data_IF_588651985213
#
_entry.id   IF_588651985213
#
_cell.length_a   1.000
_cell.length_b   1.000
_cell.length_c   1.000
_cell.angle_alpha   90.00
_cell.angle_beta   90.00
_cell.angle_gamma   90.00
#
_symmetry.space_group_name_H-M   'P 1'
#
loop_
_entity.id
_entity.type
_entity.pdbx_description
1 polymer ?
#
# COMPACT_ATOMS: atom_id res chain seq x y z
N UNK A 1 -9.48 18.33 -3.19
CA UNK A 1 -10.03 17.33 -2.74
C UNK A 1 -9.42 15.96 -3.87
N UNK A 2 -9.25 14.92 -2.33
CA UNK A 2 -7.99 14.04 -2.67
C UNK A 2 -9.08 12.96 -2.46
N UNK A 3 -9.20 12.08 -3.77
CA UNK A 3 -9.70 10.55 -3.70
C UNK A 3 -8.64 9.68 -3.43
N UNK A 4 -8.62 9.31 -2.50
CA UNK A 4 -8.29 8.05 -1.93
C UNK A 4 -9.16 6.90 -2.19
N UNK A 5 -8.22 5.47 -2.15
CA UNK A 5 -9.04 4.24 -2.56
C UNK A 5 -8.17 2.81 -1.29
N UNK A 6 -8.81 2.59 -0.58
CA UNK A 6 -8.17 1.43 -0.19
C UNK A 6 -8.93 0.26 -0.39
N UNK A 7 -8.23 -1.25 -0.11
CA UNK A 7 -9.59 -2.16 0.04
C UNK A 7 -9.01 -2.90 1.57
N UNK A 8 -10.21 -3.20 2.19
CA UNK A 8 -10.41 -4.00 2.89
C UNK A 8 -11.11 -5.39 2.90
N UNK A 9 -11.04 -6.62 4.35
CA UNK A 9 -12.02 -7.19 4.68
C UNK A 9 -12.39 -7.12 5.77
N UNK A 10 -12.70 -7.98 6.90
CA UNK A 10 -13.08 -7.93 7.96
C UNK A 10 -12.24 -7.87 9.09
N UNK A 11 -10.81 -8.30 9.08
CA UNK A 11 -10.08 -8.04 9.85
C UNK A 11 -9.66 -6.22 9.93
N UNK A 12 -9.70 -5.93 8.62
CA UNK A 12 -8.47 -4.78 8.45
C UNK A 12 -9.39 -3.10 8.64
N UNK A 13 -10.49 -3.64 9.63
CA UNK A 13 -11.03 -2.18 9.98
C UNK A 13 -10.53 -1.19 10.92
N UNK A 14 -9.64 -2.11 11.82
CA UNK A 14 -9.13 -0.86 12.84
C UNK A 14 -7.77 -0.54 12.01
N UNK A 15 -7.08 -1.15 11.33
CA UNK A 15 -5.91 -0.79 10.76
C UNK A 15 -5.95 0.15 9.52
N UNK A 16 -6.99 0.53 8.45
CA UNK A 16 -7.52 1.01 7.47
C UNK A 16 -7.92 2.38 8.40
N UNK A 17 -8.35 2.39 9.78
CA UNK A 17 -8.58 3.35 10.45
C UNK A 17 -7.60 3.72 10.76
N UNK A 18 -6.83 3.36 11.59
CA UNK A 18 -5.28 3.86 11.81
C UNK A 18 -4.23 4.59 10.39
N UNK A 19 -4.49 4.33 9.20
CA UNK A 19 -4.06 4.54 8.12
C UNK A 19 -4.72 6.08 7.70
N UNK A 20 -5.93 6.09 7.61
CA UNK A 20 -6.49 7.28 7.22
C UNK A 20 -6.78 8.34 8.23
N UNK A 21 -6.59 7.83 9.82
CA UNK A 21 -6.02 8.74 10.69
C UNK A 21 -4.68 9.96 10.38
N UNK A 22 -3.46 8.73 10.03
CA UNK A 22 -2.53 9.03 9.83
C UNK A 22 -2.67 10.29 8.66
N UNK A 23 -3.06 9.99 7.34
CA UNK A 23 -3.50 10.64 6.49
C UNK A 23 -4.08 11.93 6.70
N UNK A 24 -5.02 12.25 7.56
CA UNK A 24 -5.66 13.51 7.90
C UNK A 24 -5.18 13.97 8.52
N UNK A 25 -4.33 13.75 9.74
CA UNK A 25 -3.09 14.46 10.68
C UNK A 25 -2.40 14.69 10.21
N UNK A 26 -1.38 14.55 9.07
CA UNK A 26 -0.08 14.86 8.35
C UNK A 26 -0.82 15.56 7.01
N UNK A 27 -1.90 15.66 6.58
CA UNK A 27 -2.25 16.56 5.09
C UNK A 27 -3.31 17.28 5.67
N UNK A 28 -3.79 17.68 6.99
CA UNK A 28 -4.76 18.68 7.35
C UNK A 28 -5.62 19.55 6.52
N UNK A 29 -4.95 20.36 5.62
CA UNK A 29 -5.35 21.33 4.82
C UNK A 29 -5.75 20.78 3.63
N UNK A 30 -6.32 19.82 3.62
CA UNK A 30 -6.76 18.90 2.16
C UNK A 30 -7.79 18.34 2.47
N UNK A 31 -8.89 18.29 1.50
CA UNK A 31 -10.32 17.53 1.59
C UNK A 31 -10.10 16.43 1.09
N UNK A 32 -10.23 15.58 1.26
CA UNK A 32 -10.60 13.81 1.31
C UNK A 32 -12.12 13.38 0.83
N UNK A 33 -12.30 12.76 0.09
CA UNK A 33 -13.34 11.89 -0.49
C UNK A 33 -12.33 10.07 -0.56
N UNK A 34 -12.99 9.56 0.29
CA UNK A 34 -12.63 7.80 0.53
C UNK A 34 -13.35 6.61 0.09
N UNK A 35 -12.88 5.88 -1.05
CA UNK A 35 -13.28 4.83 -1.69
C UNK A 35 -13.32 3.39 -0.80
N UNK A 36 -13.71 3.03 -0.10
CA UNK A 36 -13.31 1.98 0.75
C UNK A 36 -13.78 0.62 -0.36
N UNK A 37 -12.79 -0.29 -0.79
CA UNK A 37 -13.59 -2.01 -1.84
C UNK A 37 -13.88 -2.93 -0.30
N UNK A 38 -14.95 -2.95 -0.43
CA UNK A 38 -14.84 -4.11 0.78
C UNK A 38 -15.18 -5.42 0.37
N UNK A 39 -14.53 -6.50 1.35
CA UNK A 39 -15.06 -7.69 1.38
C UNK A 39 -16.57 -8.08 1.80
N UNK A 40 -17.35 -8.55 1.13
CA UNK A 40 -18.65 -8.31 1.30
C UNK A 40 -19.04 -9.32 2.85
N UNK A 41 -18.01 -9.89 3.53
CA UNK A 41 -18.27 -9.97 5.05
C UNK A 41 -18.06 -9.07 5.71
N UNK A 42 -17.68 -7.50 5.32
CA UNK A 42 -17.35 -6.93 6.58
C UNK A 42 -18.71 -6.04 7.26
N UNK A 43 -18.92 -6.36 8.14
CA UNK A 43 -19.88 -6.01 8.81
C UNK A 43 -20.55 -4.60 8.86
N UNK A 44 -21.52 -4.33 9.21
CA UNK A 44 -21.85 -2.97 8.90
C UNK A 44 -21.46 -2.13 9.85
N UNK A 45 -21.65 -2.56 11.30
CA UNK A 45 -21.00 -1.88 12.26
C UNK A 45 -19.59 -1.76 12.01
N UNK A 46 -18.74 -2.06 11.69
CA UNK A 46 -16.83 -1.60 11.47
C UNK A 46 -16.99 -0.77 9.87
N UNK A 47 -18.22 -0.67 9.39
CA UNK A 47 -18.34 0.18 7.99
C UNK A 47 -19.08 1.68 9.12
N UNK A 48 -19.52 2.05 9.79
CA UNK A 48 -20.34 2.84 10.70
C UNK A 48 -18.99 3.18 11.01
N UNK A 49 -18.57 3.09 12.12
CA UNK A 49 -16.95 3.06 12.72
C UNK A 49 -16.24 4.02 11.55
N UNK A 50 -16.04 3.40 10.84
CA UNK A 50 -15.02 3.99 9.78
C UNK A 50 -15.68 5.31 9.43
N UNK A 51 -16.90 5.45 8.90
CA UNK A 51 -18.00 6.31 8.22
C UNK A 51 -17.92 7.75 9.35
N UNK A 52 -18.47 7.66 10.60
CA UNK A 52 -18.64 8.38 11.87
C UNK A 52 -16.98 8.71 11.79
N UNK A 53 -15.88 8.22 11.63
CA UNK A 53 -14.30 9.14 12.16
C UNK A 53 -14.31 9.73 10.59
N UNK A 54 -14.52 8.97 9.41
CA UNK A 54 -14.14 10.56 8.13
C UNK A 54 -15.25 11.91 8.38
N UNK A 55 -16.13 11.26 8.80
CA UNK A 55 -16.88 12.05 9.14
C UNK A 55 -16.52 13.72 10.02
N UNK A 56 -16.04 13.11 11.00
CA UNK A 56 -15.25 13.51 12.45
C UNK A 56 -14.62 14.77 11.66
N UNK A 57 -13.30 14.00 10.50
CA UNK A 57 -12.26 14.94 10.03
C UNK A 57 -13.06 15.31 8.57
N UNK A 58 -14.14 15.33 8.11
CA UNK A 58 -15.20 16.73 7.20
C UNK A 58 -14.00 16.11 6.10
N UNK A 59 -14.08 14.39 5.96
CA UNK A 59 -13.45 13.66 5.15
C UNK A 59 -15.23 12.81 4.26
N UNK A 60 -15.44 12.27 3.25
CA UNK A 60 -16.27 11.64 2.47
C UNK A 60 -16.40 10.62 2.36
N UNK A 61 -17.37 9.60 2.68
CA UNK A 61 -16.55 8.62 2.68
C UNK A 61 -18.27 7.34 1.70
N UNK A 62 -17.14 6.34 0.99
CA UNK A 62 -18.05 5.51 -0.15
C UNK A 62 -17.05 4.39 -0.09
N UNK A 63 -18.41 3.47 0.43
CA UNK A 63 -18.33 1.49 0.68
C UNK A 63 -18.22 0.80 -0.68
N UNK A 64 -18.01 -0.08 -1.73
CA UNK A 64 -18.19 -0.90 -2.28
C UNK A 64 -17.91 -2.61 -1.91
N UNK A 65 -18.97 -2.76 -1.77
CA UNK A 65 -18.89 -4.36 -1.74
C UNK A 65 -18.84 -5.07 -3.45
N UNK A 66 -17.60 -5.95 -3.24
CA UNK A 66 -17.43 -6.95 -3.60
C UNK A 66 -17.79 -8.28 -3.89
N UNK A 67 -18.52 -9.03 -4.25
CA UNK A 67 -18.89 -10.24 -4.68
C UNK A 67 -18.08 -11.24 -4.66
N UNK A 68 -17.39 -12.03 -3.56
CA UNK A 68 -16.27 -12.82 -3.05
C UNK A 68 -16.36 -14.04 -4.56
N UNK A 69 -17.72 -14.29 -4.96
CA UNK A 69 -17.52 -15.46 -5.96
C UNK A 69 -17.21 -15.04 -7.30
N UNK A 70 -16.66 -13.40 -7.75
CA UNK A 70 -15.68 -12.66 -8.78
C UNK A 70 -14.65 -12.65 -8.49
N UNK A 71 -14.01 -13.81 -7.45
CA UNK A 71 -12.56 -13.70 -7.03
C UNK A 71 -12.05 -14.98 -6.52
N UNK A 72 -13.22 -15.67 -5.97
CA UNK A 72 -12.97 -17.01 -5.59
C UNK A 72 -11.82 -18.07 -6.52
N UNK A 73 -11.65 -17.92 -7.40
CA UNK A 73 -11.04 -19.14 -8.24
C UNK A 73 -9.69 -17.89 -8.56
N UNK A 74 -9.18 -16.86 -8.11
CA UNK A 74 -7.93 -16.23 -8.29
C UNK A 74 -6.96 -17.57 -7.12
N UNK A 75 -5.27 -17.06 -7.96
CA UNK A 75 -4.49 -17.98 -6.97
C UNK A 75 -4.12 -17.39 -5.94
N UNK A 76 -4.95 -17.97 -4.67
CA UNK A 76 -4.16 -18.14 -3.22
C UNK A 76 -4.41 -19.56 -2.70
N UNK A 77 -2.40 -19.78 -2.44
CA UNK A 77 -1.81 -20.63 -1.63
C UNK A 77 -2.13 -20.60 0.28
N UNK A 78 -1.94 -21.85 0.53
CA UNK A 78 -2.05 -22.15 1.97
C UNK A 78 -1.38 -21.34 2.67
N UNK A 79 0.02 -21.22 2.11
CA UNK A 79 1.62 -20.39 2.48
C UNK A 79 1.96 -19.02 2.64
N UNK A 80 0.06 -18.33 2.24
CA UNK A 80 0.09 -16.70 1.00
C UNK A 80 -0.55 -16.22 2.98
N UNK A 81 0.21 -14.91 3.01
CA UNK A 81 -0.38 -14.07 4.25
C UNK A 81 -1.59 -13.15 3.68
N UNK A 82 -1.41 -12.93 2.32
CA UNK A 82 -2.55 -12.28 1.88
C UNK A 82 -3.99 -12.92 2.04
N UNK A 83 -5.30 -12.56 2.10
CA UNK A 83 -6.82 -13.11 1.50
C UNK A 83 -6.42 -12.49 0.30
N UNK A 84 -7.63 -13.13 -0.32
CA UNK A 84 -8.69 -13.03 -1.76
C UNK A 84 -8.73 -11.14 -1.58
N UNK A 85 -8.94 -10.09 -0.32
CA UNK A 85 -9.32 -9.18 -0.08
C UNK A 85 -8.07 -8.35 -1.09
N UNK A 86 -6.99 -8.53 -1.26
CA UNK A 86 -5.79 -8.52 -1.84
C UNK A 86 -5.99 -7.90 -3.78
N UNK A 87 -6.77 -8.72 -4.24
CA UNK A 87 -7.22 -8.53 -5.72
C UNK A 87 -8.17 -7.99 -5.34
N UNK A 88 -9.16 -7.30 -4.84
CA UNK A 88 -10.13 -6.34 -4.76
C UNK A 88 -10.01 -4.95 -5.20
N UNK A 89 -8.40 -4.25 -5.03
CA UNK A 89 -8.32 -3.09 -6.22
C UNK A 89 -8.52 -3.48 -7.71
N UNK A 90 -8.85 -4.38 -8.11
CA UNK A 90 -8.41 -4.70 -9.23
C UNK A 90 -9.76 -3.97 -10.01
N UNK A 91 -10.85 -4.36 -9.39
CA UNK A 91 -12.34 -3.93 -9.41
C UNK A 91 -12.44 -1.69 -9.41
N UNK A 92 -11.63 -1.50 -9.02
CA UNK A 92 -11.61 -0.21 -8.79
C UNK A 92 -11.55 0.75 -10.13
N UNK A 93 -11.71 0.46 -11.16
CA UNK A 93 -11.93 1.24 -12.30
C UNK A 93 -13.60 0.81 -12.92
N UNK A 94 -14.36 -0.14 -12.60
CA UNK A 94 -15.34 -0.42 -12.76
C UNK A 94 -16.62 -0.12 -11.49
N UNK A 95 -15.82 0.17 -10.18
CA UNK A 95 -16.26 0.65 -9.29
C UNK A 95 -16.74 1.87 -8.78
N UNK A 96 -15.68 2.66 -9.07
CA UNK A 96 -14.94 4.30 -8.78
C UNK A 96 -16.11 4.70 -9.54
N UNK A 97 -17.18 5.69 -9.45
CA UNK A 97 -17.44 6.84 -10.35
C UNK A 97 -16.83 7.11 -11.43
N UNK A 98 -17.66 7.32 -12.56
CA UNK A 98 -16.76 7.87 -14.34
C UNK A 98 -16.13 9.01 -13.92
N UNK A 99 -16.53 9.99 -13.52
CA UNK A 99 -16.45 11.03 -13.04
C UNK A 99 -15.12 11.72 -12.48
N UNK A 100 -14.70 10.74 -11.56
CA UNK A 100 -13.24 10.41 -11.04
C UNK A 100 -12.52 9.46 -12.10
N UNK A 101 -11.18 10.53 -12.06
CA UNK A 101 -10.07 10.05 -13.05
C UNK A 101 -8.76 9.67 -12.50
N UNK A 102 -8.45 10.11 -11.21
CA UNK A 102 -7.17 10.11 -10.66
C UNK A 102 -7.43 9.56 -9.34
N UNK A 103 -6.32 8.72 -8.98
CA UNK A 103 -7.40 8.31 -7.62
C UNK A 103 -5.49 7.79 -6.82
N UNK A 104 -5.32 8.15 -5.71
CA UNK A 104 -4.40 7.84 -4.56
C UNK A 104 -4.77 6.43 -3.90
N UNK A 105 -4.15 5.03 -4.31
CA UNK A 105 -4.74 4.26 -3.60
C UNK A 105 -3.31 3.71 -2.38
N UNK A 106 -3.71 3.23 -1.09
CA UNK A 106 -3.02 2.87 0.00
C UNK A 106 -3.64 1.30 0.35
N UNK A 107 -2.79 0.36 0.60
CA UNK A 107 -2.86 0.06 1.36
C UNK A 107 -3.29 -0.09 2.96
N UNK A 108 -3.67 -0.71 3.87
CA UNK A 108 -4.21 -0.82 5.12
C UNK A 108 -2.81 -0.79 6.70
N UNK A 109 -1.77 -1.36 5.74
CA UNK A 109 -0.55 -1.58 6.66
C UNK A 109 0.55 -0.92 6.62
N UNK A 110 0.06 0.78 6.03
CA UNK A 110 0.91 1.72 6.70
C UNK A 110 0.40 2.86 7.21
N UNK A 111 1.40 3.84 7.55
CA UNK A 111 0.92 5.36 8.18
C UNK A 111 1.89 6.50 7.44
N UNK A 112 1.05 7.19 7.22
CA UNK A 112 1.27 8.43 6.56
C UNK A 112 2.04 9.36 7.66
N UNK A 113 3.08 9.76 7.25
CA UNK A 113 4.30 10.38 8.28
C UNK A 113 4.51 12.06 8.22
N UNK A 114 3.93 12.67 6.34
CA UNK A 114 4.43 13.49 5.83
C UNK A 114 2.92 13.93 4.70
N UNK A 115 2.57 15.34 4.58
CA UNK A 115 1.80 15.38 3.79
C UNK A 115 1.67 14.59 2.02
N UNK A 116 0.93 14.28 1.92
CA UNK A 116 0.64 13.67 0.60
C UNK A 116 0.15 14.68 -0.77
N UNK A 117 0.20 15.88 -0.13
CA UNK A 117 -0.27 16.91 -1.74
C UNK A 117 0.90 16.71 -2.18
N UNK A 118 2.13 16.96 -2.30
CA UNK A 118 3.05 16.86 -3.26
C UNK A 118 3.10 15.58 -4.63
N UNK A 119 2.71 14.21 -3.57
CA UNK A 119 2.44 13.11 -4.28
C UNK A 119 1.15 13.01 -5.61
N UNK A 120 0.11 13.66 -4.55
CA UNK A 120 -1.26 13.74 -5.49
C UNK A 120 -1.10 15.09 -6.61
N UNK A 121 0.04 15.69 -6.14
CA UNK A 121 -0.24 16.72 -7.35
C UNK A 121 0.57 16.53 -8.54
N UNK A 122 1.33 15.58 -8.58
CA UNK A 122 1.98 14.64 -9.52
C UNK A 122 1.26 14.10 -11.26
N UNK A 123 1.89 15.02 -12.15
CA UNK A 123 1.17 14.62 -13.39
C UNK A 123 1.33 13.31 -14.11
N UNK A 124 0.32 12.60 -13.93
CA UNK A 124 0.35 11.24 -14.67
C UNK A 124 -1.00 11.00 -16.25
N UNK A 125 -0.99 11.93 -16.91
CA UNK A 125 -2.10 11.97 -17.55
C UNK A 125 -1.47 11.21 -19.17
N UNK A 126 -0.42 10.77 -18.79
CA UNK A 126 0.50 9.98 -20.23
C UNK A 126 0.73 8.61 -19.37
N UNK A 127 0.61 8.26 -18.10
CA UNK A 127 0.88 6.74 -17.50
C UNK A 127 -0.40 6.20 -16.91
N UNK A 128 -0.28 4.72 -16.75
CA UNK A 128 -1.16 4.14 -16.31
C UNK A 128 -1.14 4.62 -14.56
N UNK A 129 -0.30 4.56 -13.82
CA UNK A 129 0.07 4.36 -12.55
C UNK A 129 1.79 4.82 -11.83
N UNK A 130 1.53 5.73 -10.88
CA UNK A 130 2.63 5.81 -10.74
C UNK A 130 3.16 5.58 -9.50
N UNK A 131 4.31 4.28 -8.78
CA UNK A 131 4.17 3.54 -7.69
C UNK A 131 5.73 3.71 -7.33
N UNK A 132 6.07 3.05 -6.32
CA UNK A 132 7.75 2.85 -6.29
C UNK A 132 8.27 1.43 -6.20
N UNK A 133 9.11 1.50 -6.90
CA UNK A 133 9.90 0.48 -7.15
C UNK A 133 9.92 -0.75 -6.26
N UNK A 134 9.42 -1.97 -6.67
CA UNK A 134 9.88 -3.29 -5.08
C UNK A 134 11.46 -3.79 -5.41
N UNK A 135 12.01 -4.50 -4.32
CA UNK A 135 13.22 -5.50 -4.32
C UNK A 135 14.17 -4.54 -4.69
N UNK A 136 15.66 -5.28 -4.69
CA UNK A 136 16.25 -4.97 -4.54
C UNK A 136 17.67 -5.90 -4.97
N UNK A 137 18.53 -5.92 -5.62
CA UNK A 137 18.62 -4.73 -7.17
C UNK A 137 18.53 -5.38 -8.45
N UNK A 138 17.52 -4.45 -9.32
CA UNK A 138 16.72 -5.08 -10.57
C UNK A 138 16.12 -6.27 -9.92
N UNK A 139 14.76 -6.78 -9.46
CA UNK A 139 14.26 -7.77 -9.55
C UNK A 139 14.11 -8.00 -11.08
N UNK A 140 14.66 -9.02 -11.30
CA UNK A 140 14.67 -10.00 -12.54
C UNK A 140 13.94 -10.87 -13.05
N UNK A 141 13.67 -11.57 -11.34
CA UNK A 141 12.84 -12.66 -11.73
C UNK A 141 11.55 -12.37 -12.11
N UNK A 142 10.71 -12.04 -11.13
CA UNK A 142 9.42 -11.08 -11.49
C UNK A 142 9.15 -10.88 -12.83
N UNK A 143 9.76 -10.03 -13.20
CA UNK A 143 9.32 -9.83 -14.96
C UNK A 143 9.71 -10.98 -15.74
N UNK A 144 10.98 -11.95 -15.38
CA UNK A 144 11.15 -12.97 -16.28
C UNK A 144 9.82 -14.10 -15.78
N UNK A 145 9.46 -14.29 -14.93
CA UNK A 145 7.96 -14.71 -14.62
C UNK A 145 6.92 -14.23 -15.23
N UNK A 146 6.77 -13.26 -15.19
CA UNK A 146 5.19 -12.38 -15.87
C UNK A 146 5.64 -12.25 -16.88
N UNK A 147 6.88 -13.04 -17.66
CA UNK A 147 6.89 -12.61 -19.40
C UNK A 147 6.76 -11.23 -19.52
N UNK A 148 7.28 -9.95 -19.07
CA UNK A 148 7.67 -8.84 -19.55
C UNK A 148 9.12 -8.66 -19.69
N UNK A 149 9.59 -7.69 -20.22
CA UNK A 149 11.22 -6.92 -20.11
C UNK A 149 11.37 -6.96 -18.61
N UNK A 150 13.14 -6.90 -18.68
CA UNK A 150 13.53 -7.07 -16.99
C UNK A 150 13.72 -5.63 -16.94
N UNK A 151 13.94 -4.76 -17.98
CA UNK A 151 14.32 -3.35 -18.32
C UNK A 151 13.40 -2.55 -17.56
N UNK A 152 11.66 -3.34 -17.22
CA UNK A 152 11.35 -2.08 -16.81
C UNK A 152 10.64 -2.22 -15.51
N UNK A 153 11.31 -3.11 -14.72
CA UNK A 153 11.30 -3.47 -13.64
C UNK A 153 9.82 -3.89 -12.89
N UNK A 154 9.94 -3.78 -11.82
CA UNK A 154 8.99 -4.23 -11.28
C UNK A 154 8.15 -3.05 -9.15
N UNK A 155 7.15 -3.02 -9.71
CA UNK A 155 6.94 -2.06 -8.95
C UNK A 155 5.97 -2.75 -7.61
N UNK A 156 5.83 -1.95 -6.12
CA UNK A 156 5.02 -2.55 -5.22
C UNK A 156 3.61 -1.77 -5.30
N UNK A 157 1.95 -3.01 -5.16
CA UNK A 157 1.36 -2.29 -4.94
C UNK A 157 0.35 -1.19 -4.06
N UNK A 158 1.21 -0.97 -2.83
CA UNK A 158 0.50 -0.65 -1.64
C UNK A 158 0.25 0.74 -1.64
N UNK A 159 1.30 1.69 -2.64
CA UNK A 159 1.22 3.45 -2.98
C UNK A 159 0.96 3.05 -4.37
N UNK A 160 0.14 3.74 -5.03
CA UNK A 160 -0.28 3.68 -6.09
C UNK A 160 -1.13 4.85 -6.42
N UNK A 161 -0.47 6.12 -7.11
CA UNK A 161 -0.96 6.80 -7.93
C UNK A 161 -1.40 6.96 -9.25
N UNK A 162 -2.87 6.69 -9.39
CA UNK A 162 -3.56 5.82 -10.64
C UNK A 162 -4.10 6.46 -11.35
N UNK A 163 -3.90 6.42 -12.80
CA UNK A 163 -4.88 7.10 -13.60
C UNK A 163 -5.89 6.22 -14.17
N UNK A 164 -6.87 6.42 -13.51
CA UNK A 164 -8.22 5.75 -13.41
C UNK A 164 -8.87 5.56 -14.55
N UNK A 165 -8.94 7.02 -15.28
CA UNK A 165 -9.48 6.84 -16.59
C UNK A 165 -8.49 5.78 -17.48
N UNK A 166 -7.60 6.02 -17.75
CA UNK A 166 -6.91 4.83 -18.54
C UNK A 166 -7.13 3.71 -18.35
N UNK A 167 -7.16 2.81 -16.99
CA UNK A 167 -7.58 1.58 -16.75
C UNK A 167 -9.10 1.35 -17.25
N UNK A 168 -9.93 2.20 -17.63
CA UNK A 168 -10.80 2.15 -17.88
C UNK A 168 -11.21 2.25 -19.06
N UNK A 169 -9.85 2.64 -19.94
CA UNK A 169 -9.74 2.70 -21.45
C UNK A 169 -9.61 1.34 -22.08
N UNK A 170 -8.83 0.47 -21.09
CA UNK A 170 -8.21 -0.80 -21.01
C UNK A 170 -9.17 -1.81 -20.62
N UNK A 171 -10.34 -1.16 -20.57
CA UNK A 171 -11.21 -2.63 -19.46
C UNK A 171 -10.19 -3.70 -18.41
N UNK A 172 -9.86 -2.50 -17.61
CA UNK A 172 -9.11 -3.56 -16.81
C UNK A 172 -8.87 -4.37 -16.34
N UNK A 173 -10.51 -4.36 -15.68
CA UNK A 173 -10.65 -5.58 -14.55
C UNK A 173 -11.20 -7.12 -15.53
N UNK A 174 -11.58 -6.79 -16.99
CA UNK A 174 -11.31 -7.78 -18.16
C UNK A 174 -10.21 -8.29 -18.25
N UNK A 175 -8.53 -7.09 -18.64
CA UNK A 175 -7.45 -7.62 -18.71
C UNK A 175 -6.94 -8.73 -17.60
N UNK A 176 -7.55 -8.11 -15.98
CA UNK A 176 -7.09 -8.70 -15.77
C UNK A 176 -7.04 -10.09 -15.22
N UNK A 177 -8.51 -10.58 -15.20
CA UNK A 177 -9.35 -11.97 -15.30
C UNK A 177 -8.78 -12.81 -16.44
N UNK A 178 -8.56 -11.76 -17.68
CA UNK A 178 -8.02 -12.55 -19.15
C UNK A 178 -6.23 -13.47 -18.54
N UNK A 179 -5.70 -12.65 -17.79
CA UNK A 179 -4.37 -12.31 -17.67
C UNK A 179 -3.82 -13.56 -16.38
N UNK A 180 -5.01 -13.41 -15.17
CA UNK A 180 -5.34 -14.30 -13.99
C UNK A 180 -5.56 -15.51 -15.23
N UNK A 181 -6.18 -15.79 -15.59
CA UNK A 181 -6.93 -17.13 -15.81
C UNK A 181 -5.62 -18.21 -17.03
N UNK A 182 -4.41 -17.12 -17.53
CA UNK A 182 -3.62 -17.36 -18.26
C UNK A 182 -2.60 -17.54 -17.84
N UNK A 183 -2.35 -17.08 -16.73
CA UNK A 183 -0.57 -17.26 -15.94
C UNK A 183 -0.83 -18.05 -14.48
N UNK A 184 -1.86 -18.23 -13.45
CA UNK A 184 -2.47 -18.66 -13.13
C UNK A 184 -1.16 -18.92 -11.62
N UNK A 185 -0.52 -20.51 -12.58
CA UNK A 185 0.44 -20.96 -11.58
C UNK A 185 2.17 -20.13 -11.96
N UNK A 186 2.10 -18.86 -12.50
CA UNK A 186 3.17 -18.05 -12.20
C UNK A 186 3.26 -16.77 -11.83
N UNK A 187 1.30 -16.46 -10.70
CA UNK A 187 1.39 -15.59 -9.94
C UNK A 187 1.46 -15.85 -8.73
N UNK A 188 2.90 -14.80 -8.44
CA UNK A 188 3.29 -15.47 -6.69
C UNK A 188 2.97 -14.17 -5.95
N UNK A 189 2.92 -13.04 -6.47
CA UNK A 189 2.44 -11.33 -5.05
C UNK A 189 1.13 -11.24 -5.42
N UNK A 190 -0.06 -12.18 -5.91
CA UNK A 190 -1.08 -12.18 -6.23
C UNK A 190 -1.45 -10.64 -7.25
N UNK A 191 -2.66 -9.36 -6.27
CA UNK A 191 -2.73 -8.28 -7.24
C UNK A 191 -1.83 -7.88 -8.00
N UNK A 192 -0.19 -7.87 -7.22
CA UNK A 192 0.49 -7.37 -7.76
C UNK A 192 1.53 -7.69 -8.61
N UNK A 193 1.33 -8.78 -9.22
CA UNK A 193 1.77 -9.46 -10.30
C UNK A 193 1.21 -9.24 -11.26
N UNK A 194 -0.13 -9.40 -11.07
CA UNK A 194 -1.18 -9.01 -12.67
C UNK A 194 -1.19 -7.40 -13.10
N UNK A 195 -0.80 -6.57 -11.79
CA UNK A 195 -0.87 -5.12 -12.05
C UNK A 195 0.70 -4.51 -12.83
N UNK A 196 1.86 -5.38 -12.69
CA UNK A 196 3.19 -5.47 -13.00
C UNK A 196 2.54 -5.77 -14.67
N UNK A 197 2.63 -7.02 -14.83
CA UNK A 197 2.32 -7.54 -15.85
C UNK A 197 1.39 -6.76 -17.22
N UNK A 198 0.55 -6.21 -16.59
CA UNK A 198 -0.27 -5.20 -17.30
C UNK A 198 -0.17 -4.04 -17.43
N UNK A 199 0.74 -3.28 -16.81
CA UNK A 199 1.03 -1.61 -16.73
C UNK A 199 2.40 -1.45 -16.95
N UNK A 200 3.08 -2.31 -17.11
CA UNK A 200 4.94 -2.10 -17.03
C UNK A 200 5.54 -1.41 -17.94
N UNK A 201 4.41 -1.04 -19.36
CA UNK A 201 4.75 0.07 -20.28
C UNK A 201 4.68 1.19 -19.55
N UNK A 202 3.26 1.35 -18.61
CA UNK A 202 2.59 2.61 -18.76
C UNK A 202 2.98 3.07 -17.01
N UNK A 203 3.79 2.49 -16.67
CA UNK A 203 4.35 3.18 -15.08
C UNK A 203 5.65 4.39 -15.14
N UNK A 204 5.63 4.83 -14.13
CA UNK A 204 6.59 5.55 -14.05
C UNK A 204 6.67 5.53 -12.44
N UNK A 205 8.32 4.94 -11.87
CA UNK A 205 8.71 5.31 -10.50
C UNK A 205 8.62 6.29 -9.98
N UNK A 206 7.89 6.41 -8.78
CA UNK A 206 8.29 7.81 -7.75
C UNK A 206 9.33 7.74 -6.91
N UNK A 207 9.83 8.84 -5.60
CA UNK A 207 10.79 8.69 -4.64
C UNK A 207 10.39 7.71 -3.92
N UNK A 208 11.42 6.86 -3.57
CA UNK A 208 11.32 5.75 -2.12
C UNK A 208 10.34 6.46 -1.17
N UNK A 209 10.61 7.80 -0.85
CA UNK A 209 9.97 8.48 0.45
C UNK A 209 7.98 8.33 0.35
N UNK A 210 7.85 7.82 -1.22
CA UNK A 210 6.17 7.58 -1.28
C UNK A 210 5.90 6.24 -0.40
N UNK A 211 6.67 5.50 -0.35
CA UNK A 211 6.18 4.08 -0.16
C UNK A 211 7.63 2.98 0.81
N UNK A 212 8.44 3.90 1.89
CA UNK A 212 9.38 3.08 3.17
C UNK A 212 8.79 1.44 3.45
N UNK A 213 9.05 0.66 2.36
CA UNK A 213 9.16 -0.43 2.61
C UNK A 213 9.96 -1.18 3.67
N UNK A 214 9.60 -1.76 4.44
CA UNK A 214 10.64 -2.57 5.22
C UNK A 214 12.15 -2.86 4.83
N UNK A 215 12.01 -3.34 3.75
CA UNK A 215 13.12 -3.56 3.43
C UNK A 215 14.74 -2.87 3.17
N UNK A 216 14.26 -1.38 2.92
CA UNK A 216 14.74 -0.20 2.91
C UNK A 216 15.54 0.18 4.11
N UNK A 217 14.59 -0.66 5.15
CA UNK A 217 15.56 -0.16 6.82
C UNK A 217 16.19 -1.03 6.81
N UNK A 218 16.66 -2.04 6.61
CA UNK A 218 17.86 -3.15 7.05
C UNK A 218 19.09 -2.07 6.55
N UNK A 219 20.32 -2.94 7.15
CA UNK A 219 21.63 -2.41 7.02
C UNK A 219 22.27 -2.47 6.28
N UNK A 220 21.87 -3.05 5.19
CA UNK A 220 22.22 -2.77 3.78
C UNK A 220 21.62 -3.45 2.58
N UNK A 221 20.46 -2.57 2.07
CA UNK A 221 19.75 -2.96 1.76
C UNK A 221 20.47 -2.95 -0.05
N UNK A 222 19.95 -3.69 -0.77
CA UNK A 222 20.63 -3.46 -2.08
C UNK A 222 20.17 -2.86 -3.41
N UNK A 223 19.93 -1.77 -3.00
CA UNK A 223 19.17 -0.55 -3.78
C UNK A 223 20.13 -0.25 -5.03
N UNK A 224 19.76 0.00 -6.30
CA UNK A 224 19.91 0.20 -7.48
C UNK A 224 20.72 1.55 -7.10
N UNK A 225 22.13 1.55 -7.62
CA UNK A 225 23.17 2.56 -7.55
C UNK A 225 22.61 3.98 -7.89
N UNK A 226 22.02 4.02 -8.91
CA UNK A 226 20.83 5.21 -9.57
C UNK A 226 20.10 5.39 -8.89
N UNK A 227 19.44 4.64 -7.50
CA UNK A 227 18.11 4.90 -6.59
C UNK A 227 19.21 5.10 -5.24
N UNK A 228 20.68 5.30 -4.90
CA UNK A 228 20.65 5.41 -3.57
C UNK A 228 21.01 6.66 -3.34
N UNK A 229 20.47 7.49 -3.92
CA UNK A 229 20.12 9.46 -2.90
C UNK A 229 18.76 9.39 -2.77
N UNK A 230 18.12 9.04 -3.56
CA UNK A 230 16.31 8.38 -3.07
C UNK A 230 16.55 7.98 -1.89
N UNK A 231 16.57 6.63 -1.98
CA UNK A 231 16.88 5.90 -0.71
C UNK A 231 17.12 6.76 0.60
N UNK A 232 18.70 7.56 0.76
CA UNK A 232 19.60 7.99 1.92
C UNK A 232 18.16 9.03 1.91
N UNK A 233 17.81 9.56 0.84
CA UNK A 233 16.97 10.72 1.31
C UNK A 233 15.53 10.67 1.84
N UNK A 234 15.24 9.35 1.62
CA UNK A 234 13.51 8.83 2.30
C UNK A 234 14.12 8.23 3.40
N UNK A 235 15.04 7.92 4.02
CA UNK A 235 15.04 7.71 5.22
C UNK A 235 15.78 8.53 6.45
N UNK A 236 15.88 9.81 5.62
CA UNK A 236 15.83 10.94 6.15
C UNK A 236 14.38 11.60 6.81
N UNK A 237 13.95 11.30 5.76
CA UNK A 237 12.56 12.65 5.50
C UNK A 237 11.22 11.39 4.74
N UNK A 238 10.60 10.51 4.95
CA UNK A 238 9.69 9.50 4.36
C UNK A 238 8.36 10.19 4.62
N UNK A 239 7.69 9.91 3.48
CA UNK A 239 6.45 10.56 3.90
C UNK A 239 5.28 9.52 4.30
N UNK A 240 5.61 8.25 3.73
CA UNK A 240 4.71 6.85 3.90
C UNK A 240 5.81 5.91 4.18
N UNK A 241 5.44 5.33 5.55
CA UNK A 241 5.81 3.94 6.08
C UNK A 241 4.73 3.05 6.18
N UNK A 242 5.40 1.80 5.00
CA UNK A 242 4.76 0.47 4.97
C UNK A 242 5.45 -0.76 5.48
N UNK A 243 4.46 -1.07 5.97
CA UNK A 243 4.71 -2.46 6.81
C UNK A 243 4.54 -3.38 5.96
N UNK A 244 5.36 -3.83 5.39
CA UNK A 244 5.51 -5.05 3.79
C UNK A 244 5.69 -6.32 4.68
N UNK A 245 4.73 -7.11 4.12
CA UNK A 245 5.29 -8.53 4.64
C UNK A 245 4.55 -9.07 5.22
N UNK A 246 4.82 -10.52 6.19
CA UNK A 246 4.23 -10.76 7.36
C UNK A 246 4.56 -10.01 8.64
N UNK A 247 5.06 -9.35 8.94
CA UNK A 247 5.31 -8.40 10.27
C UNK A 247 4.44 -7.41 10.44
N UNK A 248 3.49 -7.47 10.80
CA UNK A 248 1.94 -6.37 10.70
C UNK A 248 2.63 -5.85 12.19
N UNK A 249 2.65 -4.46 11.91
CA UNK A 249 2.45 -3.61 13.28
C UNK A 249 1.90 -3.70 15.02
N UNK A 250 0.82 -4.54 14.86
CA UNK A 250 -0.47 -4.82 15.35
C UNK A 250 0.14 -6.57 15.79
N UNK A 251 1.20 -7.19 15.15
CA UNK A 251 1.76 -8.25 15.43
C UNK A 251 3.18 -8.23 16.93
N UNK A 252 2.63 -9.31 17.77
CA UNK A 252 3.90 -9.47 18.61
C UNK A 252 5.14 -9.56 17.65
N UNK A 253 5.61 -10.35 16.83
CA UNK A 253 6.73 -10.29 16.30
C UNK A 253 7.02 -9.54 15.22
N UNK A 254 6.61 -8.19 14.99
CA UNK A 254 7.10 -7.11 14.08
C UNK A 254 8.00 -6.69 15.21
N UNK A 255 9.28 -6.03 13.58
CA UNK A 255 10.61 -5.75 13.81
C UNK A 255 10.95 -4.31 13.36
N UNK A 256 9.66 -3.88 12.98
CA UNK A 256 9.82 -2.61 12.40
C UNK A 256 10.44 -1.30 13.46
N UNK A 257 11.66 -0.23 12.85
CA UNK A 257 11.91 0.56 14.38
C UNK A 257 10.38 1.71 14.05
N UNK A 258 9.35 1.24 13.08
CA UNK A 258 8.07 2.76 13.48
C UNK A 258 6.93 1.70 13.97
N UNK A 259 7.21 0.37 14.77
CA UNK A 259 6.09 -0.34 15.30
C UNK A 259 5.37 0.89 16.64
N UNK A 260 6.17 1.00 17.46
CA UNK A 260 5.99 1.76 18.77
C UNK A 260 5.26 2.84 18.79
N UNK A 261 5.60 3.87 17.31
CA UNK A 261 4.83 5.02 17.18
C UNK A 261 3.14 4.43 16.66
N UNK A 262 3.40 3.47 15.09
CA UNK A 262 2.38 3.03 15.10
C UNK A 262 1.24 2.79 16.42
N UNK A 263 1.68 1.98 17.43
CA UNK A 263 0.64 1.25 18.24
C UNK A 263 0.52 2.39 18.80
N UNK A 264 1.37 3.63 19.01
CA UNK A 264 1.23 4.72 19.71
C UNK A 264 -0.01 5.70 19.52
N UNK A 265 0.43 5.56 18.08
CA UNK A 265 -0.88 6.76 17.48
C UNK A 265 -1.76 6.15 17.50
N UNK A 266 -2.06 4.45 16.95
CA UNK A 266 -3.35 3.86 16.85
C UNK A 266 -4.30 4.33 18.37
N UNK A 267 -3.97 4.25 19.58
CA UNK A 267 -4.25 4.12 20.47
C UNK A 267 -4.61 5.87 21.27
N UNK A 268 -4.33 6.80 20.53
CA UNK A 268 -4.56 8.23 20.53
C UNK A 268 -5.44 8.38 19.95
N UNK A 269 -5.47 7.88 18.07
CA UNK A 269 -6.75 8.10 17.45
C UNK A 269 -7.94 7.28 18.18
N UNK A 270 -8.20 6.48 19.02
CA UNK A 270 -9.18 5.47 19.38
C UNK A 270 -9.11 4.32 18.59
N UNK A 271 -8.39 3.86 18.12
CA UNK A 271 -8.13 2.45 17.03
C UNK A 271 -7.43 1.59 18.11
N UNK A 272 -8.24 0.34 18.17
CA UNK A 272 -7.75 -0.88 18.76
C UNK A 272 -6.90 -1.84 17.96
N UNK A 273 -6.01 -1.42 18.24
CA UNK A 273 -4.50 -2.20 17.82
C UNK A 273 -4.01 -3.53 18.70
N UNK A 274 -4.13 -4.78 18.49
CA UNK A 274 -3.25 -5.99 19.86
C UNK A 274 -2.00 -5.39 20.02
N UNK A 275 -1.95 -4.69 21.45
CA UNK A 275 -0.36 -4.80 22.38
C UNK A 275 0.08 -6.21 22.54
N UNK A 276 0.49 -7.19 21.81
CA UNK A 276 1.19 -8.32 22.03
C UNK A 276 2.43 -7.45 22.72
N UNK A 277 3.39 -8.41 24.28
CA UNK A 277 4.51 -7.90 24.59
C UNK A 277 5.62 -8.54 23.68
N UNK A 278 6.80 -7.78 23.53
CA UNK A 278 7.65 -7.67 22.59
C UNK A 278 8.37 -8.65 22.87
N UNK A 279 8.67 -9.50 21.32
CA UNK A 279 9.77 -10.49 21.51
C UNK A 279 11.06 -10.07 21.87
N UNK A 280 11.85 -11.02 22.51
CA UNK A 280 13.47 -10.55 22.79
C UNK A 280 13.90 -10.08 21.43
N UNK A 281 13.87 -10.51 20.40
CA UNK A 281 14.48 -10.63 19.18
C UNK A 281 14.43 -8.78 18.56
N UNK A 282 13.27 -8.01 19.33
CA UNK A 282 12.32 -6.83 19.15
C UNK A 282 13.78 -5.97 19.55
N UNK A 283 14.62 -6.57 20.53
CA UNK A 283 15.40 -5.54 21.36
C UNK A 283 16.76 -5.45 20.04
N UNK A 284 17.26 -6.96 20.15
CA UNK A 284 18.29 -6.74 19.39
C UNK A 284 18.35 -6.03 17.91
N UNK A 285 17.16 -6.44 17.22
CA UNK A 285 17.12 -5.72 16.31
C UNK A 285 16.57 -4.19 15.92
N UNK A 286 16.25 -3.81 17.66
CA UNK A 286 16.10 -2.04 17.52
C UNK A 286 17.89 -1.56 18.02
N UNK A 287 18.17 -1.95 18.79
CA UNK A 287 19.87 -1.53 18.72
C UNK A 287 20.63 -1.79 17.23
N UNK A 288 20.91 -2.82 16.91
CA UNK A 288 20.92 -2.85 15.21
C UNK A 288 20.74 -1.98 14.80
N UNK A 289 19.54 -1.57 14.35
CA UNK A 289 19.06 -0.43 13.42
C UNK A 289 19.55 1.18 14.18
N UNK A 290 19.79 1.02 15.62
CA UNK A 290 19.96 2.40 16.44
C UNK A 290 21.57 2.38 15.94
N UNK A 291 22.53 1.33 15.68
CA UNK A 291 23.73 1.41 16.40
C UNK A 291 24.26 1.66 14.41
N UNK A 292 23.69 0.94 13.15
CA UNK A 292 23.72 1.46 12.07
C UNK A 292 23.63 2.46 11.64
N UNK A 293 22.80 3.04 11.57
CA UNK A 293 21.44 4.36 11.58
C UNK A 293 21.96 5.51 12.75
N UNK A 294 23.00 5.59 13.35
CA UNK A 294 23.36 5.93 14.45
C UNK A 294 24.48 7.53 13.22
N UNK A 295 24.27 7.24 11.43
CA UNK A 295 24.88 8.25 11.09
C UNK A 295 23.43 8.79 10.12
N UNK A 296 22.37 8.26 9.94
CA UNK A 296 21.03 8.60 9.05
C UNK A 296 19.92 8.72 10.07
N UNK A 297 19.85 9.73 11.40
CA UNK A 297 18.95 9.61 12.03
C UNK A 297 17.57 10.26 11.64
N UNK A 298 16.38 9.47 11.55
CA UNK A 298 15.14 9.35 11.32
C UNK A 298 14.29 10.16 12.25
N UNK A 299 14.77 11.73 11.83
CA UNK A 299 13.92 12.58 13.06
C UNK A 299 12.51 12.65 13.14
N UNK A 300 11.44 11.76 12.95
CA UNK A 300 9.92 12.10 12.79
C UNK A 300 9.24 13.34 13.57
N UNK A 301 8.97 14.46 13.47
CA UNK A 301 8.36 15.12 13.87
C UNK A 301 7.09 14.99 14.59
#
# INVERSE_FOLDING_TARGET
>A
MIDIVCSIDENYIEYCGVMLASLFVHTPDEKFRVHIICSSKVEKAGKKRLKVFCEKHQAEVYFYDVDYSLIKDFPIRKQDHLSLAAYLRLFMSELIPSNINKILYLDCDLIVVDSIKELWEKNIDNIAVAAVEERSPFDTESPVTLKYPVEYSYFNSGVMLINLQKWREKKFVEACKSYIASNYENIKLHDQDVLNALLYKEKQFISIRWNLMDFFLYASPEVQPERKKDWDDALKSPAIIHFTGKRKPWMYNCDSPFRDQYIRFAKQQGWHVINNKNAIHYFFRKILYKVINKKKTIKIK
#
